data_IF_401119574443
#
_entry.id   IF_401119574443
#
_cell.length_a   1.000
_cell.length_b   1.000
_cell.length_c   1.000
_cell.angle_alpha   90.00
_cell.angle_beta   90.00
_cell.angle_gamma   90.00
#
_symmetry.space_group_name_H-M   'P 1'
#
loop_
_entity.id
_entity.type
_entity.pdbx_description
1 polymer ?
#
# COMPACT_ATOMS: atom_id res chain seq x y z
N UNK A 1 31.96 29.76 -1.27
CA UNK A 1 31.40 28.69 0.13
C UNK A 1 30.58 28.01 -0.88
N UNK A 2 30.49 27.04 -1.89
CA UNK A 2 29.37 26.48 -2.23
C UNK A 2 28.41 26.02 -1.72
N UNK A 3 27.05 26.81 -1.41
CA UNK A 3 25.51 26.25 -0.18
C UNK A 3 25.33 24.86 -0.76
N UNK A 4 26.05 23.73 0.17
CA UNK A 4 25.43 22.48 -0.14
C UNK A 4 23.63 22.88 -0.30
N UNK A 5 22.74 22.27 -1.32
CA UNK A 5 22.02 22.39 -2.13
C UNK A 5 21.44 20.97 -0.96
N UNK A 6 20.56 21.41 0.03
CA UNK A 6 20.36 20.25 0.80
C UNK A 6 19.70 19.18 -0.49
N UNK A 7 19.68 18.48 -0.86
CA UNK A 7 19.05 17.11 -1.57
C UNK A 7 17.69 17.03 -1.13
N UNK A 8 16.69 17.43 -2.60
CA UNK A 8 15.07 17.23 -1.67
C UNK A 8 14.87 15.94 -1.47
N UNK A 9 14.67 15.21 -0.51
CA UNK A 9 14.25 13.95 0.41
C UNK A 9 12.63 14.42 0.70
N UNK A 10 12.14 13.44 0.04
CA UNK A 10 10.83 12.81 0.55
C UNK A 10 10.62 12.05 1.77
N UNK A 11 10.16 12.20 2.77
CA UNK A 11 9.40 11.12 3.88
C UNK A 11 8.49 10.07 3.41
N UNK A 12 8.06 9.19 3.15
CA UNK A 12 6.93 8.07 2.98
C UNK A 12 6.91 7.65 4.34
N UNK A 13 5.95 7.32 4.93
CA UNK A 13 5.40 6.73 6.41
C UNK A 13 4.09 5.57 5.54
N UNK A 14 4.87 4.32 5.68
CA UNK A 14 3.99 2.87 5.46
C UNK A 14 4.49 2.63 4.00
N UNK A 15 5.13 1.14 4.07
CA UNK A 15 5.66 0.50 2.73
C UNK A 15 4.55 -0.78 2.43
N UNK A 16 2.60 -0.31 2.60
CA UNK A 16 2.16 -0.90 1.72
C UNK A 16 1.97 -0.49 0.57
N UNK A 17 1.02 -0.95 -0.63
CA UNK A 17 0.44 -0.62 -2.11
C UNK A 17 0.90 0.96 -1.77
N UNK A 18 0.36 1.91 -1.50
CA UNK A 18 0.30 3.12 -1.73
C UNK A 18 1.97 3.94 -1.32
N UNK A 19 2.49 3.74 -0.51
CA UNK A 19 3.74 3.59 0.14
C UNK A 19 5.33 3.35 -0.77
N UNK A 20 4.68 2.20 -1.33
CA UNK A 20 5.85 1.51 -1.96
C UNK A 20 5.56 2.16 -3.74
N UNK A 21 4.84 2.38 -4.33
CA UNK A 21 4.40 3.06 -5.30
C UNK A 21 4.95 4.83 -5.18
N UNK A 22 4.45 5.25 -4.18
CA UNK A 22 5.03 6.42 -3.80
C UNK A 22 6.40 6.73 -4.24
N UNK A 23 6.90 5.66 -3.14
CA UNK A 23 8.75 5.58 -3.32
C UNK A 23 9.35 5.78 -4.35
N UNK A 24 8.54 4.59 -4.95
CA UNK A 24 9.25 4.36 -6.30
C UNK A 24 9.25 5.27 -7.65
N UNK A 25 7.90 5.80 -7.53
CA UNK A 25 7.56 7.00 -8.86
C UNK A 25 8.52 8.05 -8.33
N UNK A 26 8.42 8.51 -6.82
CA UNK A 26 9.69 9.39 -6.51
C UNK A 26 11.40 9.14 -6.81
N UNK A 27 11.75 7.89 -6.85
CA UNK A 27 12.92 7.58 -6.36
C UNK A 27 13.44 7.75 -8.21
N UNK A 28 12.27 7.22 -9.23
CA UNK A 28 12.69 7.21 -10.35
C UNK A 28 12.62 8.36 -11.34
N UNK A 29 12.10 9.68 -10.54
CA UNK A 29 12.35 10.85 -10.72
C UNK A 29 13.45 11.62 -10.56
N UNK A 30 14.37 11.21 -9.92
CA UNK A 30 15.82 11.15 -8.86
C UNK A 30 15.67 11.66 -7.75
N UNK A 31 13.86 11.48 -6.84
CA UNK A 31 14.20 12.40 -5.35
C UNK A 31 14.78 11.37 -4.92
N UNK A 32 15.34 11.73 -3.74
CA UNK A 32 15.80 10.65 -2.57
C UNK A 32 14.78 10.72 -1.55
N UNK A 33 14.18 9.20 -1.04
CA UNK A 33 13.27 8.74 0.05
C UNK A 33 14.22 8.05 1.02
N UNK A 34 13.02 8.48 1.98
CA UNK A 34 13.03 7.84 3.17
C UNK A 34 11.77 7.24 3.91
N UNK A 35 11.52 5.62 3.00
CA UNK A 35 10.44 5.05 3.35
C UNK A 35 10.82 4.47 4.89
N UNK A 36 9.63 4.35 5.51
CA UNK A 36 9.38 4.17 7.12
C UNK A 36 8.39 3.15 7.36
N UNK A 37 8.52 2.35 7.64
CA UNK A 37 8.03 0.98 7.58
C UNK A 37 8.05 0.63 9.11
N UNK A 38 6.57 -0.09 10.04
CA UNK A 38 6.84 -0.41 10.94
C UNK A 38 7.26 -1.69 11.13
N UNK A 39 7.30 -2.33 10.33
CA UNK A 39 7.81 -3.98 10.40
C UNK A 39 9.15 -4.09 9.89
N UNK A 40 10.02 -5.22 11.02
CA UNK A 40 9.15 -6.13 11.73
C UNK A 40 9.04 -5.80 13.50
N UNK A 41 8.99 -4.24 13.48
CA UNK A 41 8.85 -4.35 15.33
C UNK A 41 7.54 -3.72 15.62
N UNK A 42 6.66 -3.88 14.60
CA UNK A 42 5.31 -4.00 14.96
C UNK A 42 4.39 -4.41 13.58
N UNK A 43 3.26 -5.34 14.17
CA UNK A 43 2.14 -5.69 13.01
C UNK A 43 1.20 -5.37 13.20
N UNK A 44 -0.05 -5.19 12.69
CA UNK A 44 -1.10 -5.13 12.27
C UNK A 44 -1.67 -6.66 12.76
N UNK A 45 -3.03 -6.73 13.29
CA UNK A 45 -3.26 -8.37 13.24
C UNK A 45 -3.72 -9.11 11.92
N UNK A 46 -3.66 -8.86 10.98
CA UNK A 46 -3.25 -8.69 9.46
C UNK A 46 -2.70 -9.41 8.82
N UNK A 47 -1.36 -8.57 9.61
CA UNK A 47 -0.05 -8.99 8.60
C UNK A 47 0.53 -10.44 9.42
N UNK A 48 1.35 -10.70 8.80
CA UNK A 48 2.23 -12.49 9.08
C UNK A 48 2.93 -12.35 8.34
N UNK A 49 3.51 -11.37 7.63
CA UNK A 49 5.06 -11.41 7.23
C UNK A 49 5.85 -10.26 6.99
N UNK A 50 6.77 -9.98 7.30
CA UNK A 50 8.26 -8.75 7.26
C UNK A 50 8.04 -8.22 5.61
N UNK A 51 7.41 -8.81 4.67
CA UNK A 51 7.72 -8.70 3.55
C UNK A 51 6.87 -7.12 3.28
N UNK A 52 7.04 -6.30 2.11
CA UNK A 52 6.46 -4.98 1.85
C UNK A 52 4.96 -5.58 1.18
N UNK A 53 4.65 -4.85 0.84
CA UNK A 53 2.91 -4.58 -0.02
C UNK A 53 2.49 -5.96 0.25
N UNK A 54 2.30 -6.64 1.45
CA UNK A 54 1.35 -7.81 2.12
C UNK A 54 0.13 -7.43 1.42
N UNK A 55 -0.51 -8.61 0.54
CA UNK A 55 -2.05 -8.49 0.43
C UNK A 55 -3.04 -9.25 1.91
N UNK A 56 -2.95 -8.57 2.67
CA UNK A 56 -3.86 -9.14 3.79
C UNK A 56 -5.62 -9.74 3.83
N UNK A 57 -6.26 -8.44 2.45
CA UNK A 57 -7.72 -9.26 2.46
C UNK A 57 -7.98 -9.97 1.19
N UNK A 58 -7.32 -9.81 0.20
CA UNK A 58 -7.29 -10.66 -1.03
C UNK A 58 -6.32 -10.20 -2.39
N UNK A 59 -5.90 -11.40 -3.04
CA UNK A 59 -4.95 -11.71 -4.17
C UNK A 59 -5.74 -11.29 -5.04
N UNK A 60 -6.60 -10.65 -5.61
CA UNK A 60 -7.54 -9.77 -6.51
C UNK A 60 -7.47 -8.16 -6.03
N UNK A 61 -6.49 -7.99 -7.50
CA UNK A 61 -6.41 -6.32 -8.19
C UNK A 61 -7.47 -6.05 -9.04
N UNK A 62 -8.77 -6.86 -8.46
CA UNK A 62 -10.21 -6.63 -9.06
C UNK A 62 -9.77 -6.86 -11.08
N UNK A 63 -10.94 -6.43 -11.91
CA UNK A 63 -11.39 -6.67 -12.88
C UNK A 63 -10.08 -6.01 -13.99
N UNK A 64 -9.35 -6.88 -14.75
CA UNK A 64 -8.14 -6.09 -16.02
C UNK A 64 -8.71 -5.66 -17.15
N UNK A 65 -9.80 -6.03 -17.63
CA UNK A 65 -9.97 -5.69 -19.02
C UNK A 65 -10.43 -4.32 -18.97
N UNK A 66 -9.77 -3.55 -19.82
CA UNK A 66 -9.75 -2.41 -20.42
C UNK A 66 -11.27 -1.62 -20.87
N UNK A 67 -12.12 -2.39 -20.97
CA UNK A 67 -13.65 -1.45 -21.21
C UNK A 67 -14.24 -1.53 -19.44
N UNK A 68 -13.57 -2.03 -18.54
CA UNK A 68 -14.31 -1.70 -17.14
C UNK A 68 -13.03 -0.15 -16.72
N UNK A 69 -13.52 0.88 -15.72
CA UNK A 69 -12.64 1.80 -15.68
C UNK A 69 -11.37 1.24 -15.11
N UNK A 70 -11.80 0.52 -13.85
CA UNK A 70 -10.83 -0.33 -12.54
C UNK A 70 -9.75 -0.96 -13.74
N UNK A 71 -9.99 -1.69 -15.19
CA UNK A 71 -9.45 -2.16 -15.84
C UNK A 71 -8.34 -0.75 -16.53
N UNK A 72 -8.97 0.32 -17.33
CA UNK A 72 -8.15 1.49 -18.05
C UNK A 72 -7.08 1.90 -16.42
N UNK A 73 -7.59 2.37 -15.44
CA UNK A 73 -6.84 2.97 -14.60
C UNK A 73 -5.57 2.08 -14.43
N UNK A 74 -5.65 0.99 -14.72
CA UNK A 74 -4.13 -0.41 -14.34
C UNK A 74 -3.61 -0.25 -15.57
N UNK A 75 -3.87 0.07 -17.00
CA UNK A 75 -3.37 0.34 -17.85
C UNK A 75 -2.56 1.99 -17.87
N UNK A 76 -3.47 3.25 -17.32
CA UNK A 76 -2.69 4.41 -17.29
C UNK A 76 -1.64 4.14 -16.26
N UNK A 77 -1.89 3.27 -15.26
CA UNK A 77 -0.77 3.17 -14.38
C UNK A 77 0.27 2.04 -15.00
N UNK A 78 0.32 1.39 -15.75
CA UNK A 78 1.02 0.69 -16.34
C UNK A 78 2.11 1.99 -17.61
N UNK A 79 1.55 2.22 -17.84
CA UNK A 79 2.30 3.65 -18.58
C UNK A 79 2.67 4.48 -18.30
N UNK A 80 2.93 4.40 -16.85
CA UNK A 80 3.61 5.71 -15.70
C UNK A 80 4.87 4.88 -15.18
N UNK A 81 5.09 3.46 -15.47
CA UNK A 81 5.98 2.34 -15.06
C UNK A 81 5.55 2.34 -14.22
N UNK A 82 4.47 1.77 -13.29
CA UNK A 82 4.20 1.76 -11.56
C UNK A 82 4.72 0.34 -11.25
N UNK A 83 5.35 0.82 -10.33
CA UNK A 83 6.02 -0.84 -9.54
C UNK A 83 4.61 -2.02 -9.07
N UNK A 84 4.14 -1.33 -8.36
CA UNK A 84 2.58 -1.80 -8.09
C UNK A 84 2.01 -3.40 -9.35
N UNK A 85 1.88 -2.46 -10.41
CA UNK A 85 1.47 -3.09 -11.29
C UNK A 85 2.56 -3.71 -12.36
N UNK A 86 3.91 -3.60 -12.51
CA UNK A 86 4.81 -4.60 -12.96
C UNK A 86 5.18 -6.24 -12.33
N UNK A 87 4.97 -5.61 -10.55
CA UNK A 87 5.17 -6.93 -10.15
C UNK A 87 4.05 -7.65 -9.78
N UNK A 88 2.64 -7.12 -10.08
CA UNK A 88 1.21 -7.76 -10.09
C UNK A 88 1.54 -8.93 -11.83
N UNK A 89 1.85 -8.03 -12.70
CA UNK A 89 1.73 -8.72 -13.95
C UNK A 89 2.53 -9.66 -13.73
N UNK A 90 3.55 -9.56 -13.28
CA UNK A 90 4.90 -10.89 -12.96
C UNK A 90 4.40 -11.65 -12.46
N UNK A 91 3.70 -11.50 -11.31
CA UNK A 91 3.30 -12.60 -10.53
C UNK A 91 1.77 -13.07 -10.41
N UNK A 92 1.20 -12.92 -11.53
CA UNK A 92 -0.01 -13.31 -11.69
C UNK A 92 -0.62 -14.65 -12.08
N UNK A 93 -1.46 -14.83 -11.55
CA UNK A 93 -2.40 -16.07 -11.69
C UNK A 93 -3.45 -16.08 -12.24
N UNK A 94 -3.90 -17.36 -13.09
CA UNK A 94 -5.58 -17.46 -13.60
C UNK A 94 -6.47 -16.74 -12.55
N UNK A 95 -7.13 -16.14 -13.31
CA UNK A 95 -8.00 -15.68 -12.12
C UNK A 95 -9.52 -15.27 -12.99
N UNK A 96 -9.95 -15.41 -14.47
CA UNK A 96 -10.58 -15.28 -15.54
C UNK A 96 -10.43 -13.80 -15.77
N UNK A 97 -11.14 -12.75 -15.53
CA UNK A 97 -11.22 -11.81 -15.92
C UNK A 97 -10.65 -10.58 -14.85
N UNK A 98 -10.23 -11.20 -13.72
CA UNK A 98 -9.48 -10.57 -12.61
C UNK A 98 -7.89 -10.21 -12.90
N UNK A 99 -7.27 -9.42 -12.42
CA UNK A 99 -6.01 -9.74 -11.74
C UNK A 99 -5.57 -10.31 -10.58
N UNK A 100 -5.54 -11.41 -10.61
CA UNK A 100 -4.56 -12.10 -9.38
C UNK A 100 -3.91 -12.37 -9.23
N UNK A 101 -2.90 -12.28 -8.20
CA UNK A 101 -1.51 -12.49 -7.73
C UNK A 101 -1.24 -13.75 -7.14
N UNK A 102 -0.16 -14.37 -7.13
CA UNK A 102 0.31 -15.28 -5.73
C UNK A 102 1.05 -14.12 -5.17
N UNK A 103 0.49 -14.07 -3.85
CA UNK A 103 0.55 -13.27 -2.46
C UNK A 103 2.11 -13.25 -2.50
N UNK A 104 2.97 -13.68 -2.13
CA UNK A 104 4.09 -14.45 -1.92
C UNK A 104 5.10 -13.96 -2.89
N UNK A 105 4.86 -14.79 -4.08
CA UNK A 105 5.73 -14.09 -5.27
C UNK A 105 6.02 -12.03 -5.64
N UNK A 106 4.42 -11.85 -5.25
CA UNK A 106 4.18 -10.62 -5.44
C UNK A 106 4.75 -9.73 -4.50
N UNK A 107 4.76 -9.84 -3.02
CA UNK A 107 5.04 -9.49 -1.87
C UNK A 107 6.47 -9.30 -2.01
N UNK A 108 7.42 -10.10 -2.44
CA UNK A 108 8.83 -10.79 -2.46
C UNK A 108 9.11 -9.66 -3.44
N UNK A 109 8.72 -9.79 -5.09
CA UNK A 109 8.91 -8.81 -5.73
C UNK A 109 9.26 -7.27 -5.79
N UNK A 110 8.33 -6.74 -4.90
CA UNK A 110 7.98 -5.52 -4.81
C UNK A 110 9.24 -5.38 -3.25
N UNK A 111 9.22 -6.27 -2.63
CA UNK A 111 10.32 -5.64 -1.75
C UNK A 111 11.99 -6.05 -2.02
N UNK A 112 11.69 -6.56 -2.85
CA UNK A 112 13.36 -6.52 -3.55
C UNK A 112 13.60 -4.97 -4.72
N UNK A 113 12.45 -5.03 -5.31
CA UNK A 113 12.67 -3.59 -6.15
C UNK A 113 13.17 -2.82 -5.37
N UNK A 114 12.19 -2.24 -4.16
CA UNK A 114 12.43 -1.21 -2.87
C UNK A 114 13.41 -1.44 -2.59
N UNK A 115 14.19 -2.47 -2.07
CA UNK A 115 15.60 -2.80 -1.23
C UNK A 115 16.78 -2.09 -2.32
N UNK A 116 16.71 -3.23 -3.76
CA UNK A 116 17.46 -2.56 -4.72
C UNK A 116 17.60 -1.34 -5.48
N UNK A 117 16.73 -0.41 -5.35
CA UNK A 117 16.62 0.83 -5.60
C UNK A 117 17.38 1.85 -4.92
N UNK A 118 18.67 2.68 -5.99
CA UNK A 118 19.82 3.32 -4.98
C UNK A 118 19.08 4.65 -4.18
N UNK A 119 17.99 5.22 -4.59
CA UNK A 119 17.27 6.22 -3.88
C UNK A 119 16.33 6.50 -2.96
N UNK A 120 16.22 4.93 -3.10
CA UNK A 120 15.11 4.82 -1.53
C UNK A 120 15.96 4.03 -0.28
N UNK A 121 15.68 4.59 0.91
CA UNK A 121 16.23 3.96 1.77
C UNK A 121 15.08 3.37 3.04
N UNK A 122 14.80 2.41 2.79
CA UNK A 122 13.77 1.45 3.88
C UNK A 122 14.41 1.91 5.11
N UNK A 123 13.77 1.80 6.42
CA UNK A 123 13.88 2.14 7.43
C UNK A 123 12.90 1.49 8.25
N UNK A 124 13.17 0.39 9.64
CA UNK A 124 11.66 -0.04 9.91
C UNK A 124 11.92 1.19 11.36
N UNK A 125 10.80 1.27 11.25
CA UNK A 125 10.34 2.51 12.24
C UNK A 125 8.56 2.58 12.60
N UNK A 126 8.45 2.55 13.99
CA UNK A 126 6.88 2.64 14.60
C UNK A 126 7.25 4.09 14.25
N UNK A 127 5.91 4.78 13.52
CA UNK A 127 6.22 5.95 14.17
C UNK A 127 4.41 6.72 14.58
N UNK A 128 4.55 7.52 15.09
CA UNK A 128 3.63 7.92 16.24
C UNK A 128 3.12 9.08 15.74
N UNK A 129 3.81 10.33 15.48
CA UNK A 129 3.66 11.56 14.75
C UNK A 129 4.00 11.74 13.80
N UNK A 130 3.59 12.45 12.92
CA UNK A 130 3.86 12.95 11.52
C UNK A 130 5.30 14.11 11.40
N UNK A 131 6.67 13.43 11.17
CA UNK A 131 7.48 14.44 11.10
C UNK A 131 7.34 15.60 11.00
N UNK A 132 8.29 16.94 11.28
CA UNK A 132 8.31 17.97 10.56
C UNK A 132 8.50 17.76 9.20
N UNK A 133 7.42 18.61 8.34
CA UNK A 133 7.59 18.63 7.34
C UNK A 133 7.97 20.28 6.31
N UNK A 134 8.98 20.38 5.82
CA UNK A 134 8.73 21.42 4.59
C UNK A 134 8.47 21.52 3.29
N UNK A 135 8.98 21.81 2.59
CA UNK A 135 8.83 22.59 1.13
C UNK A 135 9.92 21.68 0.71
N UNK A 136 11.22 21.55 1.05
CA UNK A 136 12.24 20.49 0.77
C UNK A 136 12.25 19.26 1.08
N UNK A 137 11.55 19.07 2.60
CA UNK A 137 11.63 17.50 3.13
C UNK A 137 9.90 17.20 3.28
N UNK A 138 9.14 17.26 2.37
CA UNK A 138 7.22 16.89 2.46
C UNK A 138 7.30 15.41 2.87
N UNK A 139 6.04 15.01 3.60
CA UNK A 139 6.19 13.85 4.03
C UNK A 139 4.83 13.69 3.13
N UNK A 140 4.87 12.72 2.93
CA UNK A 140 3.31 11.15 2.85
C UNK A 140 3.60 10.56 3.57
N UNK A 141 2.32 10.53 3.73
CA UNK A 141 1.21 9.29 4.83
C UNK A 141 1.08 8.30 3.71
N UNK A 142 1.05 6.92 4.15
CA UNK A 142 0.51 6.10 3.16
C UNK A 142 0.37 4.46 4.20
N UNK A 143 -0.10 4.62 5.30
CA UNK A 143 -0.33 3.80 6.45
C UNK A 143 -1.56 2.52 5.71
N UNK A 144 -2.42 3.69 5.25
CA UNK A 144 -4.05 2.93 4.83
C UNK A 144 -4.60 2.79 5.92
N UNK A 145 -5.64 1.58 6.23
CA UNK A 145 -6.89 1.68 6.75
C UNK A 145 -6.77 1.57 8.30
N UNK A 146 -5.46 0.46 8.46
CA UNK A 146 -5.09 -0.57 9.69
C UNK A 146 -4.18 1.00 10.56
N UNK A 147 -4.03 2.47 10.43
CA UNK A 147 -2.96 3.07 11.23
C UNK A 147 -2.77 3.02 12.85
N UNK A 148 -1.73 3.38 13.08
CA UNK A 148 -1.50 2.85 14.73
C UNK A 148 -2.27 3.64 15.25
N UNK A 149 -2.58 3.77 16.51
CA UNK A 149 -3.81 4.61 17.50
C UNK A 149 -3.27 6.74 17.50
N UNK A 150 -2.09 6.09 17.73
CA UNK A 150 -1.07 7.33 18.18
C UNK A 150 -0.63 8.03 16.65
N UNK A 151 -0.52 7.70 15.99
CA UNK A 151 -0.33 8.31 14.12
C UNK A 151 -1.80 8.82 14.20
N UNK A 152 -2.81 8.19 13.93
CA UNK A 152 -4.21 8.37 13.71
C UNK A 152 -4.95 9.49 14.79
N UNK A 153 -4.77 9.83 16.02
CA UNK A 153 -4.86 11.05 16.60
C UNK A 153 -4.18 11.78 15.80
N UNK A 154 -2.73 11.94 15.71
CA UNK A 154 -1.27 13.01 15.29
C UNK A 154 -2.27 13.59 14.02
N UNK A 155 -2.60 12.59 12.90
CA UNK A 155 -3.35 12.97 11.77
C UNK A 155 -4.41 13.70 11.76
N UNK A 156 -5.18 13.28 12.48
CA UNK A 156 -6.48 14.05 13.12
C UNK A 156 -6.33 15.40 13.26
N UNK A 157 -5.14 15.46 14.41
CA UNK A 157 -4.82 16.97 14.65
C UNK A 157 -4.17 18.06 13.81
N UNK A 158 -3.62 17.26 13.18
CA UNK A 158 -3.09 18.19 11.78
C UNK A 158 -4.28 18.84 10.76
N UNK A 159 -4.94 17.60 10.47
CA UNK A 159 -5.74 17.71 9.55
C UNK A 159 -7.37 18.76 10.08
N UNK A 160 -6.85 18.94 11.26
CA UNK A 160 -8.12 19.81 12.16
C UNK A 160 -9.56 19.10 11.68
N UNK A 161 -10.12 18.28 12.21
CA UNK A 161 -10.49 16.95 11.31
C UNK A 161 -10.98 16.18 12.35
N UNK A 162 -12.28 16.35 13.20
CA UNK A 162 -12.81 15.40 13.82
C UNK A 162 -13.79 14.45 13.20
N UNK A 163 -13.31 14.15 12.40
CA UNK A 163 -13.80 13.14 10.94
C UNK A 163 -13.26 12.20 10.23
N UNK A 164 -11.70 12.35 10.82
CA UNK A 164 -10.88 11.03 10.13
C UNK A 164 -11.71 9.84 10.37
N UNK A 165 -12.93 9.22 9.64
CA UNK A 165 -12.94 8.06 9.83
C UNK A 165 -12.34 6.98 9.35
N UNK A 166 -11.45 5.66 9.83
CA UNK A 166 -11.30 4.63 9.42
C UNK A 166 -12.08 3.82 9.33
N UNK A 167 -12.39 3.28 8.64
CA UNK A 167 -13.17 1.89 8.20
C UNK A 167 -11.75 0.86 7.80
N UNK A 168 -12.40 -0.23 9.11
CA UNK A 168 -11.96 -1.72 8.44
C UNK A 168 -12.54 -2.40 7.12
N UNK A 169 -11.64 -2.20 6.09
CA UNK A 169 -12.06 -2.76 4.61
C UNK A 169 -12.40 -4.44 5.06
N UNK A 170 -11.83 -5.04 5.84
CA UNK A 170 -11.41 -6.57 5.51
C UNK A 170 -13.31 -7.05 5.86
N UNK A 171 -13.44 -7.97 5.15
CA UNK A 171 -14.64 -8.29 4.91
C UNK A 171 -14.60 -9.57 6.24
N UNK A 172 -15.81 -9.44 6.55
CA UNK A 172 -15.88 -10.40 7.88
C UNK A 172 -15.79 -12.19 7.17
N UNK A 173 -15.15 -12.80 7.69
CA UNK A 173 -14.79 -13.64 7.24
C UNK A 173 -15.91 -14.64 8.37
N UNK A 174 -16.69 -15.58 8.61
CA UNK A 174 -17.55 -16.64 9.04
C UNK A 174 -16.91 -18.18 8.72
N UNK A 175 -17.23 -18.70 9.42
CA UNK A 175 -17.21 -20.14 9.36
C UNK A 175 -18.55 -20.81 8.84
N UNK A 176 -17.79 -21.42 7.93
CA UNK A 176 -19.29 -22.36 6.88
C UNK A 176 -20.45 -22.90 8.19
N UNK A 177 -20.23 -23.78 9.17
CA UNK A 177 -20.62 -24.05 9.87
C UNK A 177 -21.76 -23.47 10.91
N UNK A 178 -20.65 -22.10 11.25
CA UNK A 178 -21.73 -21.04 11.61
C UNK A 178 -22.87 -20.39 10.97
N UNK A 179 -23.13 -20.57 9.40
CA UNK A 179 -24.10 -20.08 8.63
C UNK A 179 -25.57 -20.88 8.81
N UNK A 180 -26.81 -20.04 9.58
CA UNK A 180 -27.80 -20.76 9.08
C UNK A 180 -28.43 -20.47 7.80
N UNK A 181 -28.04 -21.43 7.06
CA UNK A 181 -28.59 -21.90 5.76
C UNK A 181 -30.05 -21.75 5.38
N UNK A 182 -30.73 -21.97 6.84
CA UNK A 182 -32.14 -21.66 5.92
C UNK A 182 -33.22 -20.17 6.45
N UNK A 183 -32.09 -19.16 6.50
CA UNK A 183 -32.13 -17.58 6.82
C UNK A 183 -31.25 -17.11 5.92
N UNK A 184 -30.31 -17.82 5.06
CA UNK A 184 -29.82 -17.39 4.14
C UNK A 184 -29.69 -17.27 2.12
N UNK A 185 -29.29 -17.11 1.57
CA UNK A 185 -29.39 -17.72 0.31
C UNK A 185 -28.09 -17.37 -0.04
N UNK A 186 -27.43 -17.75 -1.31
CA UNK A 186 -26.64 -17.82 -1.99
C UNK A 186 -26.76 -17.10 -3.13
N UNK A 187 -26.35 -15.82 -3.37
CA UNK A 187 -26.43 -15.16 -4.81
C UNK A 187 -24.82 -14.66 -5.35
N UNK A 188 -24.44 -14.14 -6.24
CA UNK A 188 -23.99 -13.89 -7.39
C UNK A 188 -24.16 -11.91 -7.38
N UNK A 189 -22.69 -11.46 -7.04
CA UNK A 189 -22.91 -9.97 -7.67
C UNK A 189 -23.40 -9.59 -9.23
N UNK A 190 -24.03 -10.40 -10.09
CA UNK A 190 -24.31 -10.45 -11.42
C UNK A 190 -25.31 -11.54 -11.69
N UNK A 191 -25.95 -12.10 -10.85
CA UNK A 191 -27.05 -13.20 -11.20
C UNK A 191 -26.45 -14.34 -10.73
#
# INVERSE_FOLDING_TARGET
MIESSSARRVTVIGAGLAGCEAAWQLAERGIDVLLLEQKPLARTAAQTSDRLCELVCSNSMRGAALVNAIGLLKEELRRKNSLILGCADASKVPAGGALAVDRDAFSAAVTEKIHGHPRIRLEARVVGAIPDASEQQPVIVATGPLTGEALAEDIARVVGSAHLAYYDAIAPIVSADSIAWDRVFRQSRWG
#
